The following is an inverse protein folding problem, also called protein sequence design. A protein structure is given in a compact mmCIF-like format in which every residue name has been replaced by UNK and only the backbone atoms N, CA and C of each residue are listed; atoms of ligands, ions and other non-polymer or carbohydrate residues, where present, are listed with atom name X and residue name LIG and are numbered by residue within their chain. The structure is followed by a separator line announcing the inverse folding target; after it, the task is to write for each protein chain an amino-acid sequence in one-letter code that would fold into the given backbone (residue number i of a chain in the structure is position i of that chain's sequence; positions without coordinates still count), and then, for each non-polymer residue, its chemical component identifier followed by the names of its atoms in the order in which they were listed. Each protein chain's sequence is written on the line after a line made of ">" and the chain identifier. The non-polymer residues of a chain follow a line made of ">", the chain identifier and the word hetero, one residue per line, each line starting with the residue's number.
data_IF_169502540817
#
_entry.id   IF_169502540817
#
_cell.length_a   1.000
_cell.length_b   1.000
_cell.length_c   1.000
_cell.angle_alpha   90.00
_cell.angle_beta   90.00
_cell.angle_gamma   90.00
#
_symmetry.space_group_name_H-M   'P 1'
#
loop_
_entity.id
_entity.type
_entity.pdbx_description
1 polymer ?
#
# COMPACT_ATOMS: atom_id res chain seq x y z
N UNK A 1 -44.07 -63.39 20.67
CA UNK A 1 -44.66 -63.95 21.86
C UNK A 1 -43.42 -62.88 22.16
N UNK A 2 -44.08 -62.48 23.27
CA UNK A 2 -43.87 -61.81 24.80
C UNK A 2 -42.50 -60.65 24.17
N UNK A 3 -42.54 -59.01 25.07
CA UNK A 3 -42.84 -58.63 25.90
C UNK A 3 -42.37 -57.30 25.81
N UNK A 4 -43.11 -56.42 26.05
CA UNK A 4 -42.82 -55.02 26.57
C UNK A 4 -42.13 -54.98 27.69
N UNK A 5 -40.84 -53.84 28.26
CA UNK A 5 -40.59 -53.65 28.86
C UNK A 5 -40.10 -51.83 28.76
N UNK A 6 -40.92 -50.84 29.18
CA UNK A 6 -41.10 -49.62 29.53
C UNK A 6 -40.04 -49.32 30.60
N UNK A 7 -38.74 -48.25 30.54
CA UNK A 7 -38.05 -47.97 31.96
C UNK A 7 -38.12 -46.32 31.53
N UNK A 8 -39.12 -45.63 32.14
CA UNK A 8 -38.84 -44.34 32.27
C UNK A 8 -37.57 -43.95 33.44
N UNK A 9 -36.76 -43.15 33.02
CA UNK A 9 -35.94 -42.35 34.03
C UNK A 9 -35.93 -40.72 33.51
N UNK A 10 -36.06 -40.28 34.39
CA UNK A 10 -36.11 -38.50 35.25
C UNK A 10 -35.10 -38.24 34.13
N UNK A 11 -35.48 -37.00 33.48
CA UNK A 11 -34.12 -35.80 33.45
C UNK A 11 -34.08 -34.90 34.32
N UNK A 12 -32.83 -34.80 35.04
CA UNK A 12 -32.84 -33.83 36.09
C UNK A 12 -31.93 -32.49 35.22
N UNK A 13 -32.53 -31.32 34.99
CA UNK A 13 -32.02 -30.30 34.62
C UNK A 13 -30.94 -29.78 35.57
N UNK A 14 -29.50 -29.91 35.24
CA UNK A 14 -28.55 -28.88 36.01
C UNK A 14 -28.51 -27.92 34.65
N UNK A 15 -28.77 -26.95 35.61
CA UNK A 15 -28.53 -25.60 35.33
C UNK A 15 -27.29 -25.16 35.25
N UNK A 16 -26.11 -25.08 34.65
CA UNK A 16 -24.63 -24.96 34.10
C UNK A 16 -24.83 -23.55 34.25
N UNK A 17 -24.72 -22.65 35.45
CA UNK A 17 -24.39 -21.29 34.87
C UNK A 17 -22.88 -20.93 34.75
N UNK A 18 -23.00 -20.96 33.26
CA UNK A 18 -21.07 -20.33 32.75
C UNK A 18 -21.16 -18.54 32.58
N UNK A 19 -20.30 -18.67 33.78
CA UNK A 19 -19.75 -16.87 33.97
C UNK A 19 -19.06 -16.63 32.77
N UNK A 20 -19.41 -15.67 31.69
CA UNK A 20 -18.69 -15.54 31.09
C UNK A 20 -17.83 -14.04 31.84
N UNK A 21 -16.20 -14.31 31.65
CA UNK A 21 -15.47 -13.29 32.16
C UNK A 21 -15.89 -12.06 31.16
N UNK A 22 -16.24 -10.92 31.98
CA UNK A 22 -16.02 -9.51 31.49
C UNK A 22 -15.12 -9.39 30.85
N UNK A 23 -14.88 -8.90 29.77
CA UNK A 23 -13.87 -8.90 28.82
C UNK A 23 -13.85 -6.87 29.10
N UNK A 24 -13.04 -6.59 29.87
CA UNK A 24 -12.77 -4.86 29.72
C UNK A 24 -12.09 -4.59 28.70
N UNK A 25 -12.97 -3.97 27.82
CA UNK A 25 -12.34 -3.10 26.64
C UNK A 25 -12.03 -2.29 27.55
N UNK A 26 -10.46 -1.61 27.68
CA UNK A 26 -10.15 -0.64 27.70
C UNK A 26 -10.12 0.69 26.90
N UNK A 27 -11.36 1.36 26.88
CA UNK A 27 -11.04 2.45 25.69
C UNK A 27 -9.80 3.34 26.07
N UNK A 28 -9.18 3.11 25.19
CA UNK A 28 -7.61 3.94 25.54
C UNK A 28 -8.47 5.59 24.66
N UNK A 29 -8.79 5.99 25.24
CA UNK A 29 -9.05 8.08 25.08
C UNK A 29 -7.78 8.19 24.48
N UNK A 30 -7.61 7.98 23.52
CA UNK A 30 -6.34 9.25 23.05
C UNK A 30 -6.72 10.15 22.77
N UNK A 31 -6.38 11.31 24.35
CA UNK A 31 -7.36 12.80 24.50
C UNK A 31 -6.35 13.36 23.06
N UNK A 32 -6.29 13.30 21.72
CA UNK A 32 -5.75 14.21 20.60
C UNK A 32 -6.79 15.61 20.84
N UNK A 33 -6.37 16.46 21.44
CA UNK A 33 -6.72 17.92 21.80
C UNK A 33 -6.55 18.30 19.97
N UNK A 34 -7.13 17.99 18.48
CA UNK A 34 -6.99 18.97 17.86
C UNK A 34 -8.23 19.50 17.57
N UNK A 35 -7.50 21.21 17.71
CA UNK A 35 -8.33 22.26 17.64
C UNK A 35 -8.97 22.37 16.00
N UNK A 36 -9.62 21.09 14.93
CA UNK A 36 -9.90 21.65 13.67
C UNK A 36 -11.12 20.88 13.66
N UNK A 37 -11.64 20.06 14.65
CA UNK A 37 -12.69 19.73 14.83
C UNK A 37 -12.95 18.10 13.42
N UNK A 38 -12.29 18.16 12.61
CA UNK A 38 -12.41 17.18 11.71
C UNK A 38 -11.56 15.57 12.32
N UNK A 39 -12.01 14.55 11.93
CA UNK A 39 -11.34 13.62 12.63
C UNK A 39 -10.11 13.12 11.53
N UNK A 40 -8.87 12.37 12.16
CA UNK A 40 -7.89 11.96 11.08
C UNK A 40 -8.53 11.05 10.10
N UNK A 41 -7.75 11.05 9.18
CA UNK A 41 -7.93 10.15 8.38
C UNK A 41 -7.11 8.98 8.10
N UNK A 42 -8.05 7.84 8.69
CA UNK A 42 -7.27 6.54 8.43
C UNK A 42 -7.72 5.76 7.26
N UNK A 43 -6.59 5.50 6.82
CA UNK A 43 -6.83 4.66 5.05
C UNK A 43 -6.03 3.14 5.26
N UNK A 44 -6.09 2.01 4.47
CA UNK A 44 -5.50 0.85 4.28
C UNK A 44 -4.62 1.22 2.75
N UNK A 45 -3.30 1.25 2.47
CA UNK A 45 -2.41 1.43 1.86
C UNK A 45 -2.03 0.15 1.42
N UNK A 46 -2.27 0.16 0.19
CA UNK A 46 -0.85 -1.28 -0.34
C UNK A 46 0.36 -0.87 -1.59
N UNK A 47 1.08 -1.67 -1.47
CA UNK A 47 2.37 -1.66 -3.06
C UNK A 47 2.20 -3.16 -3.30
N UNK A 48 2.50 -3.18 -4.85
CA UNK A 48 2.55 -4.37 -5.62
C UNK A 48 3.01 -4.26 -5.91
N UNK A 49 4.43 -4.77 -6.57
CA UNK A 49 5.09 -5.06 -7.97
C UNK A 49 4.54 -6.25 -8.12
N UNK A 50 4.06 -6.03 -9.64
CA UNK A 50 2.82 -7.31 -9.72
C UNK A 50 3.71 -8.18 -11.02
N UNK A 51 4.95 -7.85 -11.65
CA UNK A 51 5.86 -8.20 -12.48
C UNK A 51 5.01 -8.63 -13.79
N UNK A 52 4.49 -7.80 -14.69
CA UNK A 52 3.54 -7.27 -15.58
C UNK A 52 2.25 -8.62 -15.18
N UNK A 53 1.79 -9.17 -14.35
CA UNK A 53 0.89 -10.32 -13.82
C UNK A 53 1.55 -11.48 -13.91
N UNK A 54 2.76 -11.85 -13.80
CA UNK A 54 3.47 -12.98 -14.04
C UNK A 54 3.50 -13.79 -12.95
N UNK A 55 3.27 -14.55 -12.47
CA UNK A 55 3.22 -15.19 -11.17
C UNK A 55 4.52 -16.08 -11.23
N UNK A 56 5.22 -17.11 -9.60
CA UNK A 56 6.29 -17.63 -9.82
C UNK A 56 6.29 -19.09 -10.79
N UNK A 57 4.57 -19.36 -11.05
CA UNK A 57 4.55 -20.56 -11.82
C UNK A 57 4.65 -19.92 -13.23
N UNK A 58 5.38 -18.99 -13.87
CA UNK A 58 5.58 -18.33 -15.12
C UNK A 58 4.07 -18.14 -16.06
N UNK A 59 3.06 -18.16 -15.00
CA UNK A 59 1.16 -18.10 -15.88
C UNK A 59 1.48 -16.38 -15.52
N UNK A 60 0.67 -15.96 -16.81
CA UNK A 60 -0.12 -14.79 -17.06
C UNK A 60 -1.27 -14.94 -16.33
N UNK A 61 -1.54 -13.95 -15.06
CA UNK A 61 -3.00 -14.00 -14.32
C UNK A 61 -3.51 -12.86 -13.61
N UNK A 62 -4.25 -11.96 -14.36
CA UNK A 62 -4.63 -10.72 -13.38
C UNK A 62 -5.73 -11.02 -12.59
N UNK A 63 -6.59 -11.84 -12.33
CA UNK A 63 -7.27 -12.79 -11.58
C UNK A 63 -7.12 -12.63 -9.96
N UNK A 64 -5.71 -13.32 -10.33
CA UNK A 64 -5.06 -13.48 -9.09
C UNK A 64 -4.23 -12.81 -8.60
N UNK A 65 -3.89 -11.70 -8.89
CA UNK A 65 -3.39 -10.20 -8.85
C UNK A 65 -4.76 -9.86 -7.99
N UNK A 66 -5.83 -9.77 -8.59
CA UNK A 66 -6.83 -8.83 -7.90
C UNK A 66 -7.81 -9.51 -6.76
N UNK A 67 -7.06 -11.07 -6.92
CA UNK A 67 -7.70 -11.42 -5.57
C UNK A 67 -7.00 -11.43 -4.64
N UNK A 68 -5.67 -11.27 -4.33
CA UNK A 68 -4.51 -10.92 -3.53
C UNK A 68 -4.84 -9.51 -3.18
N UNK A 69 -5.34 -8.62 -4.00
CA UNK A 69 -5.99 -7.13 -3.69
C UNK A 69 -7.14 -6.74 -2.86
N UNK A 70 -8.14 -7.78 -3.24
CA UNK A 70 -9.51 -8.04 -2.71
C UNK A 70 -9.09 -8.62 -1.24
N UNK A 71 -7.95 -9.72 -0.87
CA UNK A 71 -7.88 -9.90 0.64
C UNK A 71 -7.26 -9.03 1.48
N UNK A 72 -6.63 -8.01 0.67
CA UNK A 72 -6.27 -6.98 1.69
C UNK A 72 -7.26 -5.78 1.54
N UNK A 73 -7.81 -5.81 0.60
CA UNK A 73 -8.98 -4.55 0.79
C UNK A 73 -8.58 -3.06 0.81
N UNK A 74 -7.56 -2.39 0.33
CA UNK A 74 -7.13 -1.40 0.58
C UNK A 74 -7.90 -0.38 -0.40
N UNK A 75 -7.71 1.13 0.39
CA UNK A 75 -8.30 2.10 0.28
C UNK A 75 -7.60 2.35 -1.27
N UNK A 76 -6.44 2.50 -1.20
CA UNK A 76 -5.54 2.57 -2.62
C UNK A 76 -4.16 1.96 -2.94
N UNK A 77 -3.55 1.78 -3.40
CA UNK A 77 -2.61 0.81 -4.54
C UNK A 77 -1.60 1.26 -4.97
N UNK A 78 -0.67 1.67 -4.97
CA UNK A 78 0.57 1.55 -5.71
C UNK A 78 0.87 0.11 -6.20
N UNK A 79 0.92 0.47 -7.97
CA UNK A 79 1.35 -1.14 -8.63
C UNK A 79 2.52 -0.47 -9.41
N UNK A 80 3.55 -1.26 -9.26
CA UNK A 80 4.71 -1.88 -10.47
C UNK A 80 4.45 -2.59 -11.69
N UNK A 81 5.61 -2.18 -12.41
CA UNK A 81 5.42 -3.01 -13.09
C UNK A 81 4.42 -3.22 -14.38
N UNK A 82 3.58 -2.82 -14.49
CA UNK A 82 2.48 -2.95 -15.07
C UNK A 82 2.67 -2.21 -16.77
N UNK A 83 2.02 -3.54 -17.23
CA UNK A 83 2.22 -3.60 -19.14
C UNK A 83 0.97 -3.18 -19.21
N UNK A 84 0.94 -2.19 -20.36
CA UNK A 84 -0.29 -1.65 -21.27
C UNK A 84 0.17 -2.11 -22.62
N UNK A 85 -1.12 -2.82 -23.10
CA UNK A 85 -0.86 -3.20 -24.31
C UNK A 85 0.61 -3.86 -24.96
N UNK A 86 1.11 -4.63 -24.63
CA UNK A 86 2.30 -5.22 -24.67
C UNK A 86 2.34 -6.48 -25.07
N UNK A 87 3.24 -6.84 -26.29
CA UNK A 87 3.20 -8.13 -26.91
C UNK A 87 2.91 -9.64 -25.59
N UNK A 88 4.17 -9.17 -25.00
CA UNK A 88 3.95 -10.52 -24.10
C UNK A 88 3.08 -10.93 -23.01
N UNK A 89 2.01 -9.65 -23.04
CA UNK A 89 0.61 -9.39 -21.96
C UNK A 89 -0.25 -9.54 -23.20
N UNK A 90 -0.53 -10.33 -24.51
CA UNK A 90 -1.50 -10.63 -25.65
C UNK A 90 -2.32 -9.20 -25.37
N UNK A 91 -1.55 -7.97 -25.82
CA UNK A 91 -1.78 -6.61 -25.78
C UNK A 91 -3.29 -6.43 -24.43
N UNK A 92 -2.92 -6.74 -23.43
CA UNK A 92 -3.69 -6.45 -22.71
C UNK A 92 -3.59 -5.44 -21.75
N UNK A 93 -4.85 -4.40 -21.00
CA UNK A 93 -4.05 -3.39 -20.19
C UNK A 93 -4.04 -3.89 -18.86
N UNK A 94 -3.30 -4.65 -18.27
CA UNK A 94 -3.35 -5.20 -17.18
C UNK A 94 -4.15 -4.12 -16.48
N UNK A 95 -3.86 -3.08 -15.76
CA UNK A 95 -3.97 -1.86 -14.48
C UNK A 95 -5.62 -2.19 -14.40
N UNK A 96 -6.70 -2.04 -16.08
CA UNK A 96 -7.64 -2.16 -16.34
C UNK A 96 -8.26 -3.47 -15.88
N UNK A 97 -7.73 -4.20 -16.43
CA UNK A 97 -7.99 -5.72 -15.73
C UNK A 97 -8.36 -5.90 -14.51
N UNK A 98 -7.21 -5.62 -13.68
CA UNK A 98 -7.43 -5.82 -12.19
C UNK A 98 -8.21 -4.71 -11.47
N UNK A 99 -8.87 -3.31 -12.54
CA UNK A 99 -9.40 -2.41 -11.67
C UNK A 99 -11.18 -2.54 -12.30
N UNK A 100 -10.96 -3.51 -12.77
CA UNK A 100 -12.47 -3.73 -13.68
C UNK A 100 -12.82 -5.33 -12.55
N UNK A 101 -12.21 -6.28 -11.96
CA UNK A 101 -12.47 -7.41 -10.97
C UNK A 101 -12.32 -6.25 -9.66
N UNK A 102 -11.70 -5.59 -8.89
CA UNK A 102 -12.06 -4.74 -7.84
C UNK A 102 -12.98 -3.55 -7.85
N UNK A 103 -13.32 -2.94 -8.89
CA UNK A 103 -14.32 -2.06 -8.61
C UNK A 103 -13.64 -0.73 -8.45
N UNK A 104 -12.37 -0.41 -8.70
CA UNK A 104 -11.39 0.21 -8.57
C UNK A 104 -11.12 1.61 -9.44
N UNK A 105 -11.35 2.71 -9.59
CA UNK A 105 -10.82 3.28 -10.54
C UNK A 105 -9.08 3.31 -10.87
N UNK A 106 -8.63 3.46 -12.00
CA UNK A 106 -7.10 3.18 -12.58
C UNK A 106 -6.62 4.39 -12.92
N UNK A 107 -5.53 4.86 -12.43
CA UNK A 107 -4.78 5.69 -12.97
C UNK A 107 -2.95 5.14 -13.59
N UNK A 108 -2.89 5.04 -14.74
CA UNK A 108 -1.45 4.96 -15.23
C UNK A 108 -0.67 5.63 -15.86
N UNK A 109 0.50 5.47 -15.28
CA UNK A 109 1.85 6.10 -15.65
C UNK A 109 3.22 5.21 -16.69
N UNK A 110 2.95 5.47 -17.97
CA UNK A 110 4.38 4.76 -18.67
C UNK A 110 5.54 5.62 -18.52
N UNK A 111 6.55 4.57 -18.20
CA UNK A 111 7.97 4.97 -18.29
C UNK A 111 8.65 5.19 -19.40
N UNK A 112 8.41 3.85 -20.71
CA UNK A 112 9.02 3.22 -21.06
C UNK A 112 8.07 2.40 -22.62
N UNK A 113 8.79 2.59 -23.90
CA UNK A 113 7.73 2.13 -24.63
C UNK A 113 8.22 0.67 -25.10
N UNK A 114 7.45 -0.39 -24.66
CA UNK A 114 7.97 -1.71 -24.56
C UNK A 114 7.20 -2.55 -25.20
N UNK A 115 7.28 -3.44 -26.46
CA UNK A 115 6.97 -4.43 -26.95
C UNK A 115 5.87 -4.44 -27.69
N UNK A 116 5.71 -2.81 -28.53
CA UNK A 116 4.94 -2.58 -29.53
C UNK A 116 3.63 -1.83 -28.25
N UNK A 117 3.45 -1.91 -27.18
CA UNK A 117 2.65 -0.98 -25.98
C UNK A 117 3.73 0.18 -24.71
N UNK A 118 3.62 -0.23 -23.79
CA UNK A 118 3.82 0.71 -22.77
C UNK A 118 4.69 -0.42 -21.87
N UNK A 119 5.50 -0.11 -20.67
CA UNK A 119 5.51 -0.32 -19.42
C UNK A 119 5.40 1.01 -19.01
N UNK A 120 5.08 0.34 -17.02
CA UNK A 120 5.32 1.69 -16.35
C UNK A 120 4.67 1.19 -14.96
N UNK A 121 3.96 1.96 -14.45
CA UNK A 121 3.47 2.10 -12.97
C UNK A 121 1.77 2.81 -12.69
N UNK A 122 1.03 2.17 -11.77
CA UNK A 122 -0.40 2.56 -11.88
C UNK A 122 -0.76 2.97 -10.41
N UNK A 123 -1.76 2.99 -10.18
CA UNK A 123 -2.63 3.41 -8.45
C UNK A 123 -3.62 2.84 -9.13
N UNK A 124 -4.45 2.00 -8.33
CA UNK A 124 -5.54 1.81 -8.23
C UNK A 124 -6.29 2.50 -6.94
N UNK A 125 -7.35 2.67 -6.81
CA UNK A 125 -8.34 3.07 -5.50
C UNK A 125 -9.59 3.17 -5.72
N UNK A 126 -9.79 3.47 -4.26
CA UNK A 126 -11.84 2.94 -4.23
C UNK A 126 -12.31 4.10 -4.47
N UNK A 127 -11.84 5.44 -3.77
CA UNK A 127 -12.49 6.69 -4.52
C UNK A 127 -12.09 7.32 -5.83
N UNK A 128 -12.61 7.84 -6.18
CA UNK A 128 -12.07 8.10 -8.23
C UNK A 128 -10.86 9.53 -7.65
N UNK A 129 -9.61 9.94 -8.23
CA UNK A 129 -8.63 11.28 -7.62
C UNK A 129 -9.57 12.29 -8.86
N UNK A 130 -9.01 13.41 -7.91
CA UNK A 130 -9.45 14.58 -8.37
C UNK A 130 -8.90 15.08 -9.32
N UNK A 131 -7.59 14.26 -9.63
CA UNK A 131 -6.30 15.06 -10.55
C UNK A 131 -5.33 13.96 -10.87
N UNK A 132 -4.78 13.58 -11.32
CA UNK A 132 -3.64 12.69 -11.68
C UNK A 132 -2.22 13.44 -12.13
N UNK A 133 -1.16 13.17 -11.96
CA UNK A 133 -0.08 14.00 -12.30
C UNK A 133 0.96 13.01 -12.84
N UNK A 134 2.07 12.93 -13.45
CA UNK A 134 3.42 12.55 -13.60
C UNK A 134 4.67 13.11 -13.77
N UNK A 135 5.56 12.63 -13.10
CA UNK A 135 6.96 12.97 -13.26
C UNK A 135 8.00 12.22 -13.29
N UNK A 136 8.82 12.62 -14.26
CA UNK A 136 9.89 12.26 -14.44
C UNK A 136 10.82 12.08 -13.70
N UNK A 137 11.37 10.89 -13.24
CA UNK A 137 12.25 10.58 -12.36
C UNK A 137 13.73 9.48 -13.25
N UNK A 138 14.78 10.18 -12.44
CA UNK A 138 16.29 9.57 -12.98
C UNK A 138 15.98 8.34 -13.18
N UNK A 139 16.70 8.03 -14.38
CA UNK A 139 16.78 6.04 -14.07
C UNK A 139 17.64 5.63 -15.88
N UNK A 140 18.58 5.85 -15.22
CA UNK A 140 20.28 5.14 -15.72
C UNK A 140 19.64 3.89 -16.95
N UNK A 141 19.20 3.38 -16.29
CA UNK A 141 19.04 1.53 -16.61
C UNK A 141 17.91 1.26 -17.82
N UNK A 142 16.83 2.09 -16.90
CA UNK A 142 15.53 2.47 -17.61
C UNK A 142 15.12 3.90 -17.18
N UNK A 143 14.17 4.48 -17.98
CA UNK A 143 13.73 5.51 -17.72
C UNK A 143 12.39 5.12 -16.76
N UNK A 144 12.40 6.06 -15.45
CA UNK A 144 11.60 6.04 -13.90
C UNK A 144 10.37 6.88 -13.91
N UNK A 145 9.24 6.42 -13.37
CA UNK A 145 8.83 7.42 -13.39
C UNK A 145 7.81 7.75 -11.81
N UNK A 146 7.02 8.61 -11.54
CA UNK A 146 6.39 9.02 -10.19
C UNK A 146 4.71 9.50 -10.79
N UNK A 147 3.75 8.78 -10.13
CA UNK A 147 2.44 9.17 -10.45
C UNK A 147 2.25 9.35 -9.31
N UNK A 148 1.00 10.89 -9.40
CA UNK A 148 0.49 11.01 -7.82
C UNK A 148 -0.90 11.64 -8.27
N UNK A 149 -1.73 10.99 -7.69
CA UNK A 149 -3.31 11.12 -7.04
C UNK A 149 -3.47 11.51 -6.24
N UNK A 150 -4.45 12.85 -6.47
CA UNK A 150 -4.84 14.04 -5.44
C UNK A 150 -6.39 13.57 -4.80
N UNK A 151 -6.42 13.48 -3.85
CA UNK A 151 -8.02 12.98 -3.51
C UNK A 151 -8.18 14.41 -2.37
N UNK A 152 -9.56 14.06 -2.06
CA UNK A 152 -9.65 15.35 -1.07
C UNK A 152 -9.10 15.84 -0.35
N UNK A 153 -8.86 14.79 1.02
CA UNK A 153 -8.24 15.02 2.17
C UNK A 153 -6.67 14.33 2.05
N UNK A 154 -6.28 13.86 1.05
CA UNK A 154 -4.65 13.48 0.65
C UNK A 154 -4.44 13.35 -0.30
N UNK A 155 -3.27 12.82 -0.44
CA UNK A 155 -2.59 12.98 -1.79
C UNK A 155 -1.59 11.56 -1.77
N UNK A 156 -1.63 10.23 -3.01
CA UNK A 156 -0.79 9.28 -2.81
C UNK A 156 -0.18 9.29 -3.79
N UNK A 157 0.68 8.84 -4.06
CA UNK A 157 2.09 8.93 -5.44
C UNK A 157 2.67 7.14 -5.20
N UNK A 158 2.90 6.51 -6.15
CA UNK A 158 3.32 5.49 -6.70
C UNK A 158 4.50 6.07 -7.71
N UNK A 159 5.56 4.82 -7.02
CA UNK A 159 6.81 4.71 -8.08
C UNK A 159 7.34 3.66 -7.98
N UNK A 160 8.31 3.20 -8.95
CA UNK A 160 9.11 2.26 -9.27
C UNK A 160 10.95 3.05 -9.19
N UNK A 161 12.11 2.75 -8.46
CA UNK A 161 13.05 3.45 -8.16
C UNK A 161 14.11 2.84 -9.49
N UNK A 162 15.13 3.17 -9.65
CA UNK A 162 15.82 2.81 -10.48
C UNK A 162 16.97 1.99 -9.68
N UNK A 163 17.49 0.97 -10.72
CA UNK A 163 18.82 0.12 -9.85
C UNK A 163 19.72 0.53 -9.29
N UNK A 164 20.13 1.73 -9.74
CA UNK A 164 21.28 2.65 -10.20
C UNK A 164 21.12 3.87 -8.44
N UNK A 165 22.19 3.74 -7.35
CA UNK A 165 21.86 4.00 -6.19
C UNK A 165 21.97 6.15 -6.24
N UNK A 166 22.59 6.50 -7.23
CA UNK A 166 23.01 8.14 -7.50
C UNK A 166 21.62 8.54 -8.27
N UNK A 167 20.34 7.33 -8.80
CA UNK A 167 19.24 7.77 -9.48
C UNK A 167 18.06 8.11 -8.41
N UNK A 168 18.30 6.88 -7.76
CA UNK A 168 17.52 7.07 -6.26
C UNK A 168 17.52 8.01 -5.16
N UNK A 169 18.72 8.53 -4.95
CA UNK A 169 19.16 9.84 -4.24
C UNK A 169 18.78 10.52 -4.76
N UNK A 170 18.83 11.33 -6.49
CA UNK A 170 18.31 12.27 -7.21
C UNK A 170 16.96 12.24 -7.06
N UNK A 171 16.13 11.12 -7.18
CA UNK A 171 14.84 11.20 -6.86
C UNK A 171 13.88 11.45 -5.23
N UNK A 172 14.43 11.58 -4.45
CA UNK A 172 14.14 12.02 -3.32
C UNK A 172 13.70 13.39 -3.72
N UNK A 173 14.48 14.62 -4.19
CA UNK A 173 13.97 15.85 -4.47
C UNK A 173 12.79 15.96 -5.15
N UNK A 174 12.67 15.29 -6.04
CA UNK A 174 11.48 15.34 -6.83
C UNK A 174 9.98 14.77 -5.96
N UNK A 175 10.16 13.97 -5.18
CA UNK A 175 9.22 12.99 -4.31
C UNK A 175 9.25 14.23 -3.53
N UNK A 176 9.83 14.99 -3.10
CA UNK A 176 9.84 16.10 -1.80
C UNK A 176 9.05 17.41 -2.24
N UNK A 177 9.29 17.52 -3.78
CA UNK A 177 8.51 18.79 -3.96
C UNK A 177 7.38 18.16 -4.95
N UNK A 178 7.22 16.98 -5.17
CA UNK A 178 5.58 16.71 -5.14
C UNK A 178 4.77 17.07 -3.73
N UNK A 179 5.09 16.22 -2.97
CA UNK A 179 5.11 15.95 -1.95
C UNK A 179 4.70 18.04 -0.98
N UNK A 180 5.49 18.65 -0.96
CA UNK A 180 5.48 19.98 -0.63
C UNK A 180 4.22 20.45 -1.74
N UNK A 181 4.48 20.64 -3.02
CA UNK A 181 3.13 21.51 -3.86
C UNK A 181 2.08 21.06 -3.82
N UNK A 182 1.16 19.72 -3.02
CA UNK A 182 0.48 19.18 -2.53
C UNK A 182 -0.35 19.74 -1.91
N UNK A 183 0.43 20.21 -0.88
CA UNK A 183 -0.19 20.71 0.66
C UNK A 183 -1.31 20.48 1.14
N UNK A 184 -1.36 19.08 1.17
CA UNK A 184 -2.18 17.86 1.83
C UNK A 184 -1.47 16.84 2.49
N UNK A 185 -1.68 15.77 3.30
CA UNK A 185 -1.14 15.35 3.81
C UNK A 185 -0.72 13.99 2.32
N UNK A 186 0.47 13.62 2.54
CA UNK A 186 1.46 12.60 1.35
C UNK A 186 1.82 11.65 1.56
N UNK A 187 1.40 10.56 0.49
CA UNK A 187 1.93 9.34 0.95
C UNK A 187 2.67 8.65 -0.30
N UNK A 188 3.56 8.12 -0.02
CA UNK A 188 4.35 7.48 -1.51
C UNK A 188 4.39 6.07 -1.37
N UNK A 189 4.34 5.29 -2.00
CA UNK A 189 4.50 3.93 -1.84
C UNK A 189 5.07 3.22 -2.97
N UNK A 190 6.06 2.08 -3.15
CA UNK A 190 6.39 1.40 -4.12
C UNK A 190 7.36 0.69 -3.92
N UNK A 191 7.84 0.27 -5.36
CA UNK A 191 9.73 -1.39 -4.94
C UNK A 191 10.47 0.25 -4.90
N UNK A 192 11.13 0.34 -4.52
CA UNK A 192 12.02 1.74 -3.71
C UNK A 192 13.62 0.83 -4.36
N UNK A 193 13.56 -0.43 -4.06
CA UNK A 193 14.91 -0.93 -5.05
C UNK A 193 15.80 -0.72 -4.39
N UNK A 194 15.78 -0.64 -3.18
CA UNK A 194 16.78 -0.88 -2.15
C UNK A 194 16.63 -1.10 -0.64
N UNK A 195 17.59 -1.94 0.17
CA UNK A 195 17.36 -2.20 1.72
C UNK A 195 17.81 -1.18 2.80
N UNK A 196 16.84 -1.59 3.93
CA UNK A 196 16.34 -0.48 4.50
C UNK A 196 17.96 -0.01 5.41
N UNK A 197 18.76 -0.60 4.96
CA UNK A 197 20.24 0.02 5.94
C UNK A 197 21.67 0.82 4.45
N UNK A 198 20.49 0.93 3.38
CA UNK A 198 21.17 1.83 2.28
C UNK A 198 21.80 3.39 2.99
N UNK A 199 22.85 3.68 2.10
CA UNK A 199 22.27 5.38 2.16
C UNK A 199 21.03 6.15 1.65
N UNK A 200 20.10 5.74 0.36
CA UNK A 200 19.52 5.72 -0.08
C UNK A 200 18.06 5.90 1.01
N UNK A 201 18.16 4.96 2.01
CA UNK A 201 16.81 4.79 2.74
C UNK A 201 17.37 6.20 3.71
N UNK A 202 18.07 5.89 3.93
CA UNK A 202 18.49 6.71 5.32
C UNK A 202 18.18 8.18 5.02
N UNK A 203 18.69 8.65 3.39
CA UNK A 203 18.54 10.37 3.40
C UNK A 203 16.98 10.34 2.88
N UNK A 204 16.25 9.06 2.53
CA UNK A 204 14.73 9.29 2.18
C UNK A 204 13.77 9.50 3.58
N UNK A 205 14.37 8.33 4.33
CA UNK A 205 14.05 8.58 5.88
C UNK A 205 14.18 10.17 6.43
N UNK A 206 14.93 10.95 6.25
CA UNK A 206 15.54 12.23 6.30
C UNK A 206 13.44 13.31 6.20
N UNK A 207 13.39 12.67 5.06
CA UNK A 207 12.35 13.14 4.41
C UNK A 207 10.69 13.02 4.74
N UNK A 208 10.72 11.44 4.38
CA UNK A 208 9.54 10.66 4.26
C UNK A 208 9.58 9.26 5.68
N UNK A 209 8.46 9.23 6.72
CA UNK A 209 8.27 8.35 7.45
C UNK A 209 8.08 7.21 7.22
N UNK A 210 8.81 5.29 7.23
CA UNK A 210 8.21 4.44 6.77
C UNK A 210 7.27 3.82 7.77
N UNK A 211 6.20 3.54 6.66
CA UNK A 211 4.97 2.95 7.65
C UNK A 211 4.53 1.79 7.03
N UNK A 212 5.54 0.83 6.51
CA UNK A 212 5.05 -0.39 6.04
C UNK A 212 5.95 -1.19 6.76
N UNK A 213 6.56 -0.89 8.13
CA UNK A 213 7.96 -1.18 8.76
C UNK A 213 9.14 -1.88 7.44
N UNK A 214 9.94 -3.12 7.94
CA UNK A 214 11.17 -3.56 6.77
C UNK A 214 10.63 -5.03 6.73
N UNK A 215 9.70 -4.91 6.93
CA UNK A 215 9.41 -6.88 6.48
C UNK A 215 10.15 -7.64 5.17
N UNK A 216 10.34 -8.21 4.98
CA UNK A 216 10.74 -9.00 3.59
C UNK A 216 9.90 -8.95 2.12
N UNK A 217 10.41 -8.99 1.30
CA UNK A 217 8.61 -8.73 0.45
C UNK A 217 9.21 -9.77 -1.14
N UNK A 218 10.83 -9.27 -0.94
CA UNK A 218 11.36 -10.52 -2.69
C UNK A 218 12.51 -10.86 -2.02
N UNK A 219 12.44 -12.40 -3.01
CA UNK A 219 11.58 -12.85 -4.15
C UNK A 219 10.68 -13.70 -3.36
N UNK A 220 9.52 -13.53 -3.79
CA UNK A 220 7.88 -14.11 -3.27
C UNK A 220 8.05 -15.57 -2.70
N UNK A 221 8.77 -16.62 -3.05
CA UNK A 221 9.16 -17.48 -2.58
C UNK A 221 9.65 -17.87 -1.46
N UNK A 222 11.03 -17.00 -1.01
CA UNK A 222 11.60 -17.53 0.46
C UNK A 222 12.22 -15.66 0.34
N UNK A 223 11.45 -14.90 0.23
CA UNK A 223 11.69 -13.32 0.99
C UNK A 223 12.98 -13.02 1.76
N UNK A 224 14.10 -12.35 1.00
CA UNK A 224 15.45 -11.75 1.59
C UNK A 224 15.67 -10.40 1.99
N UNK A 225 14.96 -9.78 0.86
CA UNK A 225 14.53 -8.39 0.29
C UNK A 225 13.94 -7.74 1.14
N UNK A 226 13.63 -6.61 1.64
CA UNK A 226 12.95 -5.66 1.83
C UNK A 226 13.40 -4.65 0.64
N UNK A 227 12.47 -4.64 -0.22
CA UNK A 227 12.73 -3.32 -1.62
C UNK A 227 11.36 -2.75 -1.91
N UNK A 228 10.33 -3.18 -0.93
CA UNK A 228 8.49 -2.26 -0.90
C UNK A 228 8.67 -1.46 -0.04
N UNK A 229 8.49 -0.20 -0.25
CA UNK A 229 7.69 0.35 1.00
C UNK A 229 6.71 1.19 0.76
N UNK A 230 6.36 1.65 1.86
CA UNK A 230 4.93 3.15 1.83
C UNK A 230 5.58 3.83 3.02
N UNK A 231 5.74 5.41 2.60
CA UNK A 231 5.41 6.07 3.63
C UNK A 231 5.07 7.34 3.34
N UNK A 232 5.53 8.10 4.20
CA UNK A 232 4.29 9.33 4.31
C UNK A 232 5.39 10.51 4.63
N UNK A 233 4.89 11.79 3.71
CA UNK A 233 5.97 13.02 3.54
C UNK A 233 5.88 13.66 5.14
N UNK A 234 7.33 13.81 5.66
CA UNK A 234 7.32 14.87 7.33
C UNK A 234 7.43 16.15 6.89
N UNK A 235 5.79 16.26 7.17
CA UNK A 235 5.46 18.12 6.85
C UNK A 235 5.86 18.56 7.72
N UNK A 236 6.41 19.86 7.98
CA UNK A 236 7.08 20.99 8.50
C UNK A 236 5.53 21.72 8.76
N UNK A 237 4.90 21.74 10.00
CA UNK A 237 3.92 22.54 10.72
C UNK A 237 4.69 24.18 10.50
N UNK A 238 3.86 24.99 9.61
CA UNK A 238 4.31 26.47 9.98
C UNK A 238 3.43 26.93 10.69
N UNK A 239 3.75 27.08 12.03
CA UNK A 239 2.84 27.76 13.14
C UNK A 239 3.06 29.46 12.36
N UNK A 240 1.78 30.09 12.23
CA UNK A 240 1.73 31.49 12.10
C UNK A 240 2.92 32.42 13.14
N UNK A 241 3.21 31.59 14.11
CA UNK A 241 3.79 32.46 15.14
C UNK A 241 5.06 32.45 15.26
N UNK A 242 5.83 31.32 14.09
CA UNK A 242 7.36 31.44 14.50
C UNK A 242 8.08 30.15 14.90
N UNK A 243 7.36 29.90 16.05
CA UNK A 243 7.96 28.92 16.73
C UNK A 243 7.40 27.50 15.81
N UNK A 244 8.37 26.81 15.53
CA UNK A 244 8.34 25.32 14.64
C UNK A 244 7.15 24.84 15.39
N UNK A 245 5.83 24.18 14.71
CA UNK A 245 4.93 23.40 15.21
C UNK A 245 5.61 21.97 15.51
N UNK A 246 5.14 20.86 16.44
CA UNK A 246 5.20 20.04 16.27
C UNK A 246 5.06 19.28 14.84
N UNK A 247 5.93 18.34 14.26
CA UNK A 247 5.46 17.58 13.18
C UNK A 247 4.55 16.15 14.04
N UNK A 248 3.42 16.84 12.98
CA UNK A 248 2.57 15.49 13.26
C UNK A 248 2.73 14.41 12.08
N UNK A 249 3.38 13.19 13.06
CA UNK A 249 3.74 11.96 12.06
C UNK A 249 2.42 11.35 12.14
N UNK A 250 2.69 10.69 10.49
CA UNK A 250 1.99 9.39 10.19
C UNK A 250 1.73 8.59 11.19
N UNK A 251 0.69 8.08 11.91
CA UNK A 251 0.52 6.81 12.62
C UNK A 251 0.63 5.52 11.83
N UNK A 252 0.91 4.64 12.20
CA UNK A 252 0.93 2.99 11.59
C UNK A 252 0.39 2.33 12.82
N UNK A 253 -1.31 2.08 12.66
CA UNK A 253 -1.81 1.41 13.01
C UNK A 253 -1.39 -0.36 13.02
N UNK A 254 -1.02 -0.67 12.02
CA UNK A 254 -0.78 -1.76 10.95
C UNK A 254 -0.02 -2.05 10.32
N UNK A 255 0.84 -3.16 9.91
CA UNK A 255 1.76 -3.26 8.28
C UNK A 255 2.28 -4.83 8.68
N UNK A 256 1.73 -5.51 7.39
CA UNK A 256 2.32 -6.79 7.23
C UNK A 256 2.74 -6.83 5.43
N UNK A 257 3.07 -8.13 5.11
CA UNK A 257 3.81 -8.53 4.00
C UNK A 257 2.75 -9.74 3.54
N UNK A 258 1.82 -9.62 2.78
CA UNK A 258 1.34 -10.69 2.42
C UNK A 258 1.43 -11.70 1.57
N UNK A 259 1.61 -13.39 2.29
CA UNK A 259 2.14 -14.03 1.63
C UNK A 259 1.32 -14.85 0.62
N UNK A 260 1.90 -15.05 -0.56
CA UNK A 260 1.42 -15.26 -2.13
C UNK A 260 2.90 -15.18 -2.91
N UNK A 261 2.42 -15.96 -4.24
CA UNK A 261 3.24 -16.40 -5.17
C UNK A 261 2.51 -15.81 -6.66
N UNK A 262 1.64 -14.99 -6.37
CA UNK A 262 1.23 -14.47 -7.57
C UNK A 262 1.70 -13.71 -8.15
N UNK A 263 2.94 -12.93 -8.00
CA UNK A 263 4.18 -12.12 -8.56
C UNK A 263 5.69 -12.53 -7.79
N UNK A 264 6.70 -12.04 -8.50
CA UNK A 264 7.86 -12.52 -7.53
C UNK A 264 8.21 -11.37 -6.51
N UNK A 265 7.18 -10.57 -6.35
CA UNK A 265 7.15 -9.78 -5.19
C UNK A 265 5.97 -10.23 -4.21
N UNK A 266 6.30 -9.94 -2.82
CA UNK A 266 4.67 -10.20 -1.48
C UNK A 266 4.69 -8.67 -2.07
N UNK A 267 2.49 -8.52 -1.92
CA UNK A 267 2.36 -7.15 -1.78
C UNK A 267 2.83 -6.67 -0.35
N UNK A 268 3.20 -5.68 0.20
CA UNK A 268 3.27 -4.78 1.56
C UNK A 268 1.81 -4.13 1.61
N UNK A 269 1.45 -4.09 2.81
CA UNK A 269 0.30 -2.95 3.58
C UNK A 269 0.38 -2.96 4.83
N UNK A 270 -0.06 -1.22 5.12
CA UNK A 270 -0.11 -0.57 6.10
C UNK A 270 -1.57 0.00 6.21
N UNK A 271 -1.94 -0.10 7.52
CA UNK A 271 -2.65 1.02 7.79
C UNK A 271 -2.89 2.08 8.90
N UNK A 272 -3.13 3.07 8.26
CA UNK A 272 -2.25 4.59 8.85
C UNK A 272 -3.40 5.74 9.21
N UNK A 273 -2.62 6.34 9.77
CA UNK A 273 -3.53 7.66 10.34
C UNK A 273 -2.66 9.00 9.96
N UNK A 274 -3.29 9.90 8.68
CA UNK A 274 -2.69 10.68 8.56
C UNK A 274 -3.16 11.67 9.36
N UNK A 275 -1.86 12.71 9.72
CA UNK A 275 -2.29 14.61 10.12
C UNK A 275 -3.15 14.99 9.64
N UNK A 276 -4.06 15.80 9.68
CA UNK A 276 -4.69 17.31 9.45
C UNK A 276 -4.21 18.43 9.07
#
# INVERSE_FOLDING_TARGET
>A
MKTKKTVNQKLKRIFLSLLLPAAMTASITCNAQNNSGIPPHQMRVASYNIQHGMGMDNQLNYKRIAEVLRAISPDVVAVQEVDSMTQRTNNTYALGEIAEQLNYYASYAPAIDFEGGKYGIGILSRERPISVRQYALPGSEEARTLLVAEFDDFVFASTHLSLTEADRIASIGIIEEAAKKSGKPFVVAGDLNDKPESPFIRQFEEKFQICSGKQKSWPADKPTECLDYIAAYKRKSTSKNGKGGAQHPAVTLFSDVLNTQASDHRPIVAEIVLPR
#
